data_IF_395817455610
#
_entry.id   IF_395817455610
#
_cell.length_a   1.000
_cell.length_b   1.000
_cell.length_c   1.000
_cell.angle_alpha   90.00
_cell.angle_beta   90.00
_cell.angle_gamma   90.00
#
_symmetry.space_group_name_H-M   'P 1'
#
loop_
_entity.id
_entity.type
_entity.pdbx_description
1 polymer ?
#
# COMPACT_ATOMS: atom_id res chain seq x y z
N UNK A 1 -18.52 -13.50 13.00
CA UNK A 1 -18.02 -12.58 12.85
C UNK A 1 -18.70 -11.97 11.35
N UNK A 2 -19.11 -10.93 10.61
CA UNK A 2 -20.14 -10.43 9.22
C UNK A 2 -18.83 -10.70 8.59
N UNK A 3 -18.48 -11.15 7.19
CA UNK A 3 -17.66 -11.25 6.66
C UNK A 3 -17.23 -10.19 5.31
N UNK A 4 -16.51 -9.71 4.86
CA UNK A 4 -16.39 -7.73 4.09
C UNK A 4 -17.70 -8.13 2.81
N UNK A 5 -17.99 -9.03 2.32
CA UNK A 5 -18.93 -9.13 1.15
C UNK A 5 -20.34 -8.95 2.03
N UNK A 6 -20.53 -9.62 3.07
CA UNK A 6 -21.74 -9.45 4.16
C UNK A 6 -22.10 -7.87 4.63
N UNK A 7 -20.83 -7.46 5.30
CA UNK A 7 -20.53 -5.72 5.04
C UNK A 7 -20.77 -4.70 4.19
N UNK A 8 -20.50 -4.94 3.24
CA UNK A 8 -20.43 -3.98 1.70
C UNK A 8 -21.84 -4.23 1.24
N UNK A 9 -22.38 -5.42 0.87
CA UNK A 9 -23.76 -5.27 0.88
C UNK A 9 -24.87 -4.98 1.81
N UNK A 10 -24.82 -5.02 3.19
CA UNK A 10 -25.22 -4.06 3.78
C UNK A 10 -25.50 -2.77 4.04
N UNK A 11 -24.42 -2.06 3.87
CA UNK A 11 -24.37 -0.94 3.87
C UNK A 11 -24.98 -0.19 2.47
N UNK A 12 -24.56 -1.05 1.59
CA UNK A 12 -25.16 -0.57 0.04
C UNK A 12 -26.66 -0.52 0.65
N UNK A 13 -27.69 -1.65 1.15
CA UNK A 13 -28.85 -1.30 2.00
C UNK A 13 -29.18 -0.21 2.23
N UNK A 14 -28.53 -0.01 2.95
CA UNK A 14 -28.30 0.89 4.59
C UNK A 14 -28.71 2.55 3.40
N UNK A 15 -27.54 2.76 2.68
CA UNK A 15 -27.02 4.03 2.01
C UNK A 15 -26.99 4.05 0.62
N UNK A 16 -28.54 3.47 -0.02
CA UNK A 16 -28.21 3.23 -0.99
C UNK A 16 -28.39 4.29 -2.25
N UNK A 17 -28.61 5.62 -1.70
CA UNK A 17 -28.47 6.99 -2.21
C UNK A 17 -27.13 7.80 -2.04
N UNK A 18 -26.07 7.29 -1.21
CA UNK A 18 -25.39 8.23 -0.93
C UNK A 18 -24.05 8.00 -2.22
N UNK A 19 -23.38 8.86 -2.35
CA UNK A 19 -22.29 8.38 -2.97
C UNK A 19 -21.43 7.46 -2.43
N UNK A 20 -21.01 6.20 -2.70
CA UNK A 20 -19.79 5.40 -2.44
C UNK A 20 -18.33 5.97 -2.71
N UNK A 21 -18.23 6.58 -3.99
CA UNK A 21 -17.10 6.75 -4.34
C UNK A 21 -17.16 7.63 -6.10
N UNK A 22 -15.96 8.54 -5.88
CA UNK A 22 -15.81 9.69 -6.56
C UNK A 22 -14.56 9.82 -7.66
N UNK A 23 -14.31 9.46 -8.39
CA UNK A 23 -13.12 10.01 -9.36
C UNK A 23 -13.49 10.89 -10.31
N UNK A 24 -12.27 12.12 -10.29
CA UNK A 24 -12.59 12.90 -11.48
C UNK A 24 -13.88 13.54 -11.39
N UNK A 25 -14.68 13.89 -12.67
CA UNK A 25 -16.12 14.02 -12.60
C UNK A 25 -16.54 12.93 -11.96
N UNK A 26 -16.28 11.94 -12.17
CA UNK A 26 -17.21 10.38 -11.96
C UNK A 26 -17.83 10.28 -10.76
N UNK A 27 -18.99 9.88 -10.60
CA UNK A 27 -19.25 9.19 -8.79
C UNK A 27 -20.66 8.27 -9.19
N UNK A 28 -20.14 7.15 -8.28
CA UNK A 28 -21.18 5.79 -8.02
C UNK A 28 -21.55 6.16 -6.73
N UNK A 29 -22.97 5.32 -6.49
CA UNK A 29 -23.52 5.22 -5.57
C UNK A 29 -23.62 4.34 -4.80
N UNK A 30 -23.99 4.02 -3.45
CA UNK A 30 -23.79 2.38 -3.28
C UNK A 30 -24.66 1.23 -3.65
N UNK A 31 -25.88 1.74 -4.11
CA UNK A 31 -26.25 1.09 -4.62
C UNK A 31 -26.38 0.55 -6.27
N UNK A 32 -25.63 1.27 -7.02
CA UNK A 32 -25.07 1.35 -8.38
C UNK A 32 -23.79 0.56 -7.90
N UNK A 33 -22.66 0.82 -7.13
CA UNK A 33 -21.61 0.73 -7.13
C UNK A 33 -22.05 -1.36 -6.42
N UNK A 34 -22.68 -1.52 -5.53
CA UNK A 34 -22.87 -3.38 -5.58
C UNK A 34 -24.05 -3.78 -6.58
N UNK A 35 -25.19 -3.03 -7.38
CA UNK A 35 -25.46 -3.46 -8.39
C UNK A 35 -24.32 -4.03 -9.75
N UNK A 36 -23.51 -2.60 -9.68
CA UNK A 36 -22.56 -3.16 -10.74
C UNK A 36 -21.63 -4.62 -10.88
N UNK A 37 -21.23 -4.25 -9.05
CA UNK A 37 -20.40 -5.79 -8.69
C UNK A 37 -20.82 -6.69 -8.80
N UNK A 38 -22.11 -6.78 -8.66
CA UNK A 38 -23.04 -8.03 -8.57
C UNK A 38 -22.97 -8.76 -10.07
N UNK A 39 -23.54 -8.03 -11.00
CA UNK A 39 -23.20 -8.12 -11.93
C UNK A 39 -21.88 -8.47 -12.65
N UNK A 40 -21.05 -7.93 -12.52
CA UNK A 40 -19.79 -8.23 -13.24
C UNK A 40 -18.51 -9.50 -12.20
N UNK A 41 -19.82 -9.47 -11.01
CA UNK A 41 -19.35 -11.16 -9.88
C UNK A 41 -20.15 -12.31 -10.84
N UNK A 42 -20.97 -12.31 -11.46
CA UNK A 42 -21.55 -13.22 -12.32
C UNK A 42 -20.67 -13.65 -13.50
N UNK A 43 -20.25 -12.66 -13.98
CA UNK A 43 -18.78 -13.27 -15.04
C UNK A 43 -18.06 -13.70 -14.71
N UNK A 44 -18.02 -12.92 -13.59
CA UNK A 44 -16.17 -13.52 -13.15
C UNK A 44 -16.52 -14.84 -12.67
N UNK A 45 -17.49 -15.63 -12.18
CA UNK A 45 -17.60 -16.86 -11.61
C UNK A 45 -17.87 -17.28 -13.09
N UNK A 46 -18.39 -17.35 -14.22
CA UNK A 46 -17.97 -18.19 -15.45
C UNK A 46 -16.90 -18.26 -15.95
N UNK A 47 -15.48 -17.13 -15.59
CA UNK A 47 -14.57 -17.23 -15.89
C UNK A 47 -13.36 -18.16 -15.18
N UNK A 48 -14.38 -18.75 -14.15
CA UNK A 48 -13.12 -19.81 -13.32
C UNK A 48 -12.98 -19.08 -12.10
N UNK A 49 -12.24 -19.52 -11.18
CA UNK A 49 -11.77 -19.47 -9.40
C UNK A 49 -10.56 -18.87 -9.82
N UNK A 50 -9.74 -18.96 -10.47
CA UNK A 50 -8.22 -18.03 -10.14
C UNK A 50 -8.26 -16.78 -9.75
N UNK A 51 -7.00 -16.11 -9.35
CA UNK A 51 -7.27 -14.52 -9.19
C UNK A 51 -7.25 -13.92 -10.47
N UNK A 52 -7.54 -12.44 -10.16
CA UNK A 52 -8.02 -11.70 -11.39
C UNK A 52 -6.92 -10.35 -10.75
N UNK A 53 -5.88 -10.38 -12.25
CA UNK A 53 -5.15 -9.58 -12.28
C UNK A 53 -6.01 -7.76 -12.86
N UNK A 54 -6.17 -6.75 -11.94
CA UNK A 54 -6.85 -5.81 -12.48
C UNK A 54 -5.79 -4.66 -12.91
N UNK A 55 -5.72 -4.22 -13.96
CA UNK A 55 -5.11 -3.38 -14.00
C UNK A 55 -5.53 -1.93 -14.65
N UNK A 56 -5.34 -1.07 -13.71
CA UNK A 56 -6.08 0.44 -13.91
C UNK A 56 -5.26 1.58 -12.74
N UNK A 57 -6.00 2.72 -12.55
CA UNK A 57 -5.70 3.83 -11.60
C UNK A 57 -6.92 3.80 -10.54
N UNK A 58 -7.57 4.65 -10.50
CA UNK A 58 -8.47 4.76 -9.48
C UNK A 58 -9.93 5.17 -10.00
N UNK A 59 -10.15 4.58 -11.68
CA UNK A 59 -11.45 4.69 -11.92
C UNK A 59 -12.35 4.06 -11.19
N UNK A 60 -13.64 4.71 -11.56
CA UNK A 60 -14.79 3.83 -10.89
C UNK A 60 -15.14 2.64 -11.16
N UNK A 61 -14.55 1.90 -12.40
CA UNK A 61 -14.76 0.38 -13.45
C UNK A 61 -13.31 -0.67 -12.13
N UNK A 62 -12.48 0.26 -12.12
CA UNK A 62 -11.63 -0.64 -11.16
C UNK A 62 -12.00 -1.04 -9.59
N UNK A 63 -13.00 0.06 -8.51
CA UNK A 63 -13.83 0.14 -7.51
C UNK A 63 -14.53 -1.19 -7.84
N UNK A 64 -15.31 -0.77 -8.95
CA UNK A 64 -16.54 -2.50 -9.40
C UNK A 64 -16.30 -3.32 -9.28
N UNK A 65 -14.92 -3.44 -10.08
CA UNK A 65 -14.17 -4.78 -10.02
C UNK A 65 -13.44 -5.69 -9.01
N UNK A 66 -12.69 -4.24 -8.46
CA UNK A 66 -12.60 -5.06 -7.07
C UNK A 66 -13.63 -5.35 -6.36
N UNK A 67 -14.57 -5.04 -5.98
CA UNK A 67 -16.29 -5.39 -5.36
C UNK A 67 -16.60 -6.33 -6.07
N UNK A 68 -16.69 -6.71 -7.27
CA UNK A 68 -17.00 -7.47 -7.53
C UNK A 68 -15.91 -8.95 -7.18
N UNK A 69 -14.84 -8.76 -7.44
CA UNK A 69 -14.27 -9.95 -7.08
C UNK A 69 -14.00 -10.39 -5.63
N UNK A 70 -14.39 -9.69 -4.65
CA UNK A 70 -14.93 -10.07 -3.76
C UNK A 70 -15.86 -10.63 -3.19
N UNK A 71 -17.20 -10.02 -3.99
CA UNK A 71 -18.46 -10.79 -4.43
C UNK A 71 -18.20 -11.91 -5.12
N UNK A 72 -17.48 -12.24 -5.80
CA UNK A 72 -17.37 -13.51 -6.66
C UNK A 72 -16.69 -14.58 -5.70
N UNK A 73 -16.17 -14.21 -4.85
CA UNK A 73 -15.00 -15.16 -4.16
C UNK A 73 -13.66 -15.05 -4.60
N UNK A 74 -13.39 -14.09 -5.61
CA UNK A 74 -12.57 -14.52 -6.38
C UNK A 74 -11.01 -13.89 -5.61
N UNK A 75 -9.54 -13.89 -5.56
CA UNK A 75 -8.59 -13.28 -5.59
C UNK A 75 -8.55 -11.96 -6.39
N UNK A 76 -8.30 -10.64 -6.11
CA UNK A 76 -8.13 -9.25 -7.08
C UNK A 76 -6.39 -9.44 -6.99
N UNK A 77 -6.06 -8.97 -7.80
CA UNK A 77 -4.49 -8.83 -7.94
C UNK A 77 -4.48 -7.02 -8.68
N UNK A 78 -3.94 -5.98 -8.01
CA UNK A 78 -4.30 -4.52 -8.51
C UNK A 78 -3.22 -4.53 -9.20
N UNK A 79 -2.80 -3.85 -9.65
CA UNK A 79 -1.80 -3.62 -10.80
C UNK A 79 -1.99 -1.51 -11.21
N UNK A 80 -0.67 -1.09 -10.73
CA UNK A 80 -0.82 0.11 -11.46
C UNK A 80 -0.98 0.29 -12.90
N UNK A 81 -1.79 0.74 -13.73
CA UNK A 81 -1.51 0.93 -15.18
C UNK A 81 -0.28 1.77 -15.84
N UNK A 82 0.78 2.17 -14.91
CA UNK A 82 1.59 2.84 -15.40
C UNK A 82 3.09 1.78 -14.86
N UNK A 83 2.29 0.52 -14.52
CA UNK A 83 3.68 -0.65 -14.36
C UNK A 83 3.89 -1.18 -15.78
N UNK A 84 5.30 -1.23 -16.04
CA UNK A 84 5.86 -1.55 -17.13
C UNK A 84 5.32 -3.36 -17.44
N UNK A 85 5.22 -3.50 -18.65
CA UNK A 85 4.25 -4.68 -19.07
C UNK A 85 5.13 -6.07 -18.91
N UNK A 86 6.55 -6.18 -18.97
CA UNK A 86 7.38 -7.29 -17.96
C UNK A 86 6.91 -7.53 -16.93
N UNK A 87 7.11 -6.42 -16.03
CA UNK A 87 6.58 -6.72 -14.71
C UNK A 87 4.85 -7.24 -14.03
N UNK A 88 4.10 -6.52 -15.25
CA UNK A 88 3.23 -7.20 -15.33
C UNK A 88 2.80 -8.84 -15.21
N UNK A 89 3.27 -9.10 -16.64
CA UNK A 89 3.44 -10.75 -16.77
C UNK A 89 4.24 -11.63 -15.69
N UNK A 90 4.92 -11.03 -14.67
CA UNK A 90 6.15 -11.21 -14.01
C UNK A 90 4.69 -11.67 -12.51
N UNK A 91 3.88 -10.36 -12.28
CA UNK A 91 3.03 -10.28 -11.36
C UNK A 91 1.33 -11.74 -11.98
N UNK A 92 1.38 -11.74 -13.36
CA UNK A 92 0.49 -12.66 -13.56
C UNK A 92 0.63 -14.03 -13.62
N UNK A 93 2.06 -14.00 -14.36
CA UNK A 93 2.73 -15.27 -13.81
C UNK A 93 2.99 -15.92 -12.45
N UNK A 94 2.85 -14.94 -11.56
CA UNK A 94 3.28 -15.27 -9.76
C UNK A 94 2.04 -15.41 -9.01
N UNK A 95 1.16 -14.73 -9.59
CA UNK A 95 -0.24 -14.78 -8.82
C UNK A 95 -0.95 -15.86 -9.31
N UNK A 96 -0.67 -16.82 -10.26
CA UNK A 96 -1.35 -17.52 -10.91
C UNK A 96 -2.86 -17.14 -11.49
N UNK A 97 -3.04 -16.21 -11.73
CA UNK A 97 -4.28 -15.32 -12.65
C UNK A 97 -4.66 -15.91 -13.69
N UNK A 98 -5.67 -16.04 -14.58
CA UNK A 98 -6.66 -16.81 -15.20
C UNK A 98 -7.14 -15.86 -16.18
N UNK A 99 -7.36 -14.69 -15.44
CA UNK A 99 -8.05 -12.92 -16.75
C UNK A 99 -7.24 -12.13 -15.73
N UNK A 100 -7.09 -11.34 -16.90
CA UNK A 100 -7.04 -9.97 -16.79
C UNK A 100 -8.20 -8.60 -17.11
N UNK A 101 -8.63 -7.94 -16.18
CA UNK A 101 -9.45 -6.36 -16.45
C UNK A 101 -8.82 -5.57 -16.93
N UNK A 102 -8.53 -5.25 -17.79
CA UNK A 102 -7.87 -3.61 -17.96
C UNK A 102 -8.38 -2.94 -18.96
N UNK A 103 -8.74 -1.30 -18.93
CA UNK A 103 -9.39 -0.43 -19.64
C UNK A 103 -8.48 -0.18 -21.70
N UNK A 104 -6.94 -0.30 -21.18
CA UNK A 104 -6.21 -0.14 -22.46
C UNK A 104 -6.38 -1.67 -23.36
N UNK A 105 -7.09 -2.31 -23.01
CA UNK A 105 -6.83 -3.56 -23.47
C UNK A 105 -5.26 -4.28 -23.66
N UNK A 106 -4.67 -4.98 -22.68
CA UNK A 106 -3.83 -5.66 -22.23
C UNK A 106 -4.01 -6.67 -23.23
N UNK A 107 -2.90 -7.09 -24.04
CA UNK A 107 -2.87 -8.11 -25.13
C UNK A 107 -2.29 -8.80 -24.86
N UNK A 108 -2.43 -10.10 -23.97
CA UNK A 108 -1.41 -11.39 -24.18
C UNK A 108 -2.40 -12.72 -24.66
N UNK A 109 -1.86 -13.33 -25.56
CA UNK A 109 -1.68 -14.39 -26.18
C UNK A 109 -2.54 -15.27 -24.84
N UNK A 110 -1.55 -15.40 -23.71
CA UNK A 110 -1.55 -16.62 -22.87
C UNK A 110 -2.72 -16.38 -21.92
N UNK A 111 -3.68 -15.34 -21.79
CA UNK A 111 -4.99 -15.42 -20.64
C UNK A 111 -5.95 -14.07 -20.99
N UNK A 112 -7.18 -14.82 -20.69
CA UNK A 112 -7.90 -14.02 -20.81
C UNK A 112 -8.10 -12.53 -20.95
N UNK A 113 -8.13 -11.61 -21.42
CA UNK A 113 -8.70 -10.04 -21.37
C UNK A 113 -10.24 -10.00 -21.36
N UNK A 114 -10.76 -8.94 -20.09
CA UNK A 114 -11.82 -8.74 -20.04
C UNK A 114 -11.65 -6.70 -20.24
N UNK A 115 -12.24 -6.19 -20.71
CA UNK A 115 -12.25 -4.34 -21.03
C UNK A 115 -13.17 -4.06 -19.58
N UNK A 116 -12.70 -3.22 -18.69
CA UNK A 116 -13.47 -2.78 -17.69
C UNK A 116 -14.79 -1.92 -18.31
N UNK A 117 -14.96 -1.48 -19.33
CA UNK A 117 -15.81 -0.74 -19.40
C UNK A 117 -16.79 -1.75 -20.46
N UNK A 118 -17.13 -3.06 -20.21
CA UNK A 118 -17.74 -4.05 -20.72
C UNK A 118 -18.60 -4.39 -19.43
N UNK A 119 -17.81 -3.96 -17.78
CA UNK A 119 -18.23 -4.88 -16.82
C UNK A 119 -19.57 -4.04 -16.42
N UNK A 120 -20.65 -5.26 -16.12
CA UNK A 120 -22.25 -4.49 -15.45
C UNK A 120 -23.25 -4.50 -16.47
N UNK A 121 -23.26 -5.47 -17.06
CA UNK A 121 -24.21 -5.73 -18.23
C UNK A 121 -24.87 -6.59 -17.75
N UNK A 122 -24.61 -7.32 -17.00
CA UNK A 122 -25.30 -9.29 -16.82
C UNK A 122 -26.00 -9.13 -15.60
N UNK A 123 -27.27 -9.98 -15.72
CA UNK A 123 -28.49 -9.47 -14.74
C UNK A 123 -28.76 -11.15 -13.99
N UNK A 124 -27.91 -11.66 -13.82
CA UNK A 124 -28.02 -13.30 -13.60
C UNK A 124 -27.87 -13.20 -11.85
N UNK A 125 -28.71 -12.91 -10.22
CA UNK A 125 -27.61 -12.78 -9.36
C UNK A 125 -27.90 -14.37 -8.45
N UNK A 126 -27.25 -15.02 -9.06
CA UNK A 126 -26.50 -16.57 -8.12
C UNK A 126 -26.33 -15.91 -6.66
N UNK A 127 -26.72 -16.98 -5.72
CA UNK A 127 -25.75 -16.82 -4.65
C UNK A 127 -24.11 -17.14 -4.61
N UNK A 128 -23.00 -16.10 -4.54
CA UNK A 128 -21.54 -16.33 -4.65
C UNK A 128 -21.00 -17.01 -3.86
N UNK A 129 -20.49 -18.02 -3.70
CA UNK A 129 -19.92 -19.00 -3.46
C UNK A 129 -18.51 -18.54 -2.54
N UNK A 130 -18.79 -18.30 -0.87
CA UNK A 130 -17.70 -17.99 -0.24
C UNK A 130 -16.37 -19.40 0.03
N UNK A 131 -15.39 -18.94 -0.82
CA UNK A 131 -13.96 -19.72 -1.21
C UNK A 131 -13.39 -19.19 0.52
N UNK A 132 -12.36 -20.44 0.04
CA UNK A 132 -11.27 -19.92 1.44
C UNK A 132 -9.95 -19.26 0.67
N UNK A 133 -10.08 -18.78 -0.35
CA UNK A 133 -9.54 -18.04 -1.09
C UNK A 133 -8.93 -16.72 -0.71
N UNK A 134 -7.58 -16.03 -0.68
CA UNK A 134 -7.39 -14.64 -0.26
C UNK A 134 -8.50 -13.89 -0.98
N UNK A 135 -8.02 -12.65 -0.30
CA UNK A 135 -9.46 -11.32 -0.95
C UNK A 135 -8.63 -10.63 -2.16
N UNK A 136 -7.18 -10.51 -1.70
CA UNK A 136 -6.22 -10.01 -2.61
C UNK A 136 -5.04 -10.47 -2.11
N UNK A 137 -3.99 -10.27 -3.95
CA UNK A 137 -2.70 -10.36 -3.21
C UNK A 137 -1.46 -9.08 -3.38
N UNK A 138 -1.37 -8.30 -2.71
CA UNK A 138 -0.31 -7.22 -3.45
C UNK A 138 1.37 -7.63 -3.55
N UNK A 139 1.63 -7.70 -4.77
CA UNK A 139 3.02 -7.51 -5.07
C UNK A 139 4.24 -6.41 -4.48
N UNK A 140 5.10 -7.00 -3.38
CA UNK A 140 6.04 -6.35 -3.12
C UNK A 140 7.87 -6.56 -4.09
N UNK A 141 8.09 -5.74 -4.15
CA UNK A 141 9.71 -6.15 -4.14
C UNK A 141 10.34 -7.46 -3.24
N UNK A 142 11.19 -8.61 -4.32
CA UNK A 142 11.49 -9.39 -3.65
C UNK A 142 12.98 -9.69 -3.58
N UNK A 143 13.48 -10.02 -2.64
CA UNK A 143 14.58 -10.10 -2.63
C UNK A 143 15.93 -11.27 -3.51
N UNK A 144 14.88 -11.96 -4.43
CA UNK A 144 15.49 -12.80 -5.35
C UNK A 144 15.42 -12.05 -7.12
N UNK A 145 14.48 -10.46 -6.78
CA UNK A 145 14.06 -10.13 -8.18
C UNK A 145 12.93 -10.01 -8.90
N UNK A 146 12.54 -11.07 -8.26
CA UNK A 146 11.02 -11.89 -8.58
C UNK A 146 9.86 -10.73 -8.09
N UNK A 147 8.77 -10.47 -8.25
CA UNK A 147 7.35 -9.88 -7.31
C UNK A 147 7.46 -11.16 -5.76
N UNK A 148 7.59 -10.84 -4.90
CA UNK A 148 6.34 -11.78 -3.93
C UNK A 148 5.05 -11.02 -3.46
N UNK A 149 4.00 -12.12 -4.05
CA UNK A 149 2.86 -12.29 -3.37
C UNK A 149 2.48 -12.24 -2.26
N UNK A 150 2.14 -11.05 -1.66
CA UNK A 150 1.07 -10.93 -0.18
C UNK A 150 -0.28 -11.32 -0.24
N UNK A 151 -0.90 -12.86 -0.23
CA UNK A 151 -2.00 -12.85 0.32
C UNK A 151 -2.84 -12.87 1.53
N UNK A 152 -3.90 -12.70 1.42
CA UNK A 152 -5.03 -11.42 2.58
C UNK A 152 -5.85 -12.02 2.45
N UNK A 153 -5.91 -12.59 3.43
CA UNK A 153 -7.28 -13.38 3.91
C UNK A 153 -8.38 -12.43 4.01
N UNK A 154 -9.82 -13.43 4.06
CA UNK A 154 -10.96 -12.23 4.76
C UNK A 154 -10.81 -12.22 6.17
N UNK A 155 -10.31 -13.57 6.61
CA UNK A 155 -9.84 -13.07 8.07
C UNK A 155 -9.45 -12.17 8.49
N UNK A 156 -8.02 -11.72 7.54
CA UNK A 156 -7.04 -10.73 8.35
C UNK A 156 -8.04 -9.35 7.84
N UNK A 157 -8.30 -9.21 6.66
CA UNK A 157 -9.38 -8.03 6.24
C UNK A 157 -10.05 -7.83 7.52
N UNK A 158 -11.21 -8.79 7.66
CA UNK A 158 -11.90 -8.32 8.43
C UNK A 158 -11.57 -7.77 9.93
N UNK A 159 -10.29 -8.77 10.06
CA UNK A 159 -9.92 -8.35 12.07
C UNK A 159 -9.28 -6.98 12.10
N UNK A 160 -8.72 -6.72 10.46
CA UNK A 160 -8.12 -4.82 10.28
C UNK A 160 -9.42 -4.12 10.44
N UNK A 161 -10.53 -4.46 9.25
CA UNK A 161 -11.26 -3.64 8.78
C UNK A 161 -12.13 -3.42 10.37
N UNK A 162 -12.59 -4.22 11.23
CA UNK A 162 -13.12 -4.15 12.42
C UNK A 162 -11.97 -3.63 13.56
N UNK A 163 -11.09 -4.03 13.42
CA UNK A 163 -9.95 -3.04 14.82
C UNK A 163 -10.30 -1.44 13.96
N UNK A 164 -9.89 -1.24 12.64
CA UNK A 164 -10.10 0.33 12.46
C UNK A 164 -10.79 1.31 12.69
N UNK A 165 -12.68 0.60 12.42
CA UNK A 165 -13.73 1.34 12.62
C UNK A 165 -13.90 1.41 13.80
N UNK A 166 -13.34 0.40 14.73
CA UNK A 166 -13.24 0.62 16.61
C UNK A 166 -12.83 1.65 17.28
N UNK A 167 -11.56 2.48 16.10
CA UNK A 167 -10.35 3.57 16.70
C UNK A 167 -11.23 4.80 16.44
N UNK A 168 -10.97 5.52 18.12
CA UNK A 168 -11.24 7.10 18.38
C UNK A 168 -9.86 7.74 17.37
N UNK A 169 -10.82 9.05 16.77
CA UNK A 169 -11.84 9.36 16.63
C UNK A 169 -12.95 8.75 15.23
N UNK A 170 -12.33 7.49 14.34
CA UNK A 170 -13.03 6.95 13.33
C UNK A 170 -14.18 6.44 13.49
N UNK A 171 -14.58 5.77 14.70
CA UNK A 171 -15.71 4.89 15.01
C UNK A 171 -16.67 6.36 15.48
N UNK A 172 -15.96 7.36 15.44
CA UNK A 172 -17.32 8.56 15.55
C UNK A 172 -18.14 8.88 14.33
N UNK A 173 -17.01 8.97 13.40
CA UNK A 173 -17.60 9.44 12.14
C UNK A 173 -18.82 8.58 11.55
N UNK A 174 -19.87 9.38 10.61
CA UNK A 174 -20.46 9.23 9.76
C UNK A 174 -21.00 10.30 8.59
N UNK A 175 -21.35 9.58 7.43
CA UNK A 175 -21.46 10.00 6.14
C UNK A 175 -20.03 11.23 5.94
N UNK A 176 -18.77 10.98 6.32
CA UNK A 176 -17.81 11.61 6.13
C UNK A 176 -17.09 11.71 4.29
N UNK A 177 -16.15 12.31 3.75
CA UNK A 177 -15.78 12.10 2.94
C UNK A 177 -14.50 11.77 3.15
N UNK A 178 -13.64 10.76 2.85
CA UNK A 178 -12.80 10.22 2.75
C UNK A 178 -11.66 9.73 1.92
N UNK A 179 -10.45 10.82 2.01
CA UNK A 179 -9.58 11.26 0.45
C UNK A 179 -8.94 9.69 0.22
N UNK A 180 -8.88 9.33 -1.02
CA UNK A 180 -7.74 7.86 -1.38
C UNK A 180 -6.67 8.71 -2.28
N UNK A 181 -5.80 8.44 -0.94
CA UNK A 181 -4.43 9.04 -2.17
C UNK A 181 -3.47 7.88 -2.51
N UNK A 182 -3.50 6.65 -1.57
CA UNK A 182 -2.66 5.54 -2.54
C UNK A 182 -3.20 4.68 -3.02
N UNK A 183 -2.69 4.36 -4.47
CA UNK A 183 -3.02 3.49 -5.40
C UNK A 183 -3.09 2.09 -4.73
N UNK A 184 -4.32 1.64 -5.64
CA UNK A 184 -4.90 0.50 -5.10
C UNK A 184 -4.06 -0.98 -5.09
N UNK A 185 -2.65 -1.08 -5.76
CA UNK A 185 -1.80 -2.07 -5.34
C UNK A 185 -0.75 -2.05 -4.56
N UNK A 186 -1.04 -0.93 -3.96
CA UNK A 186 -0.66 -0.44 -2.33
C UNK A 186 -1.28 -0.06 -1.42
N UNK A 187 -1.23 -0.92 -0.07
CA UNK A 187 -1.66 -1.88 0.90
C UNK A 187 -2.47 -0.42 1.64
N UNK A 188 -1.95 0.47 1.56
CA UNK A 188 -2.30 1.74 2.27
C UNK A 188 -3.68 1.88 1.73
N UNK A 189 -3.86 1.57 0.53
CA UNK A 189 -5.48 1.85 0.30
C UNK A 189 -6.44 0.64 0.95
N UNK A 190 -6.01 -0.01 1.39
CA UNK A 190 -6.93 -1.17 2.50
C UNK A 190 -7.71 -0.38 3.48
N UNK A 191 -7.14 0.68 3.78
CA UNK A 191 -7.43 1.34 4.78
C UNK A 191 -8.73 2.64 4.55
N UNK A 192 -8.02 3.13 3.52
CA UNK A 192 -9.68 4.44 3.38
C UNK A 192 -10.50 3.54 2.37
N UNK A 193 -10.06 2.37 1.04
CA UNK A 193 -11.09 1.39 0.82
C UNK A 193 -12.28 1.07 1.62
N UNK A 194 -11.71 0.00 2.36
CA UNK A 194 -12.46 -0.69 3.35
C UNK A 194 -13.44 0.28 4.45
N UNK A 195 -12.64 1.22 5.58
CA UNK A 195 -13.42 1.69 6.36
C UNK A 195 -14.65 2.60 5.82
N UNK A 196 -14.59 3.19 4.42
CA UNK A 196 -14.91 4.18 4.01
C UNK A 196 -16.12 3.06 3.26
N UNK A 197 -16.35 2.05 2.38
CA UNK A 197 -17.29 1.34 2.13
C UNK A 197 -17.74 0.67 2.95
N UNK A 198 -16.94 0.28 3.83
CA UNK A 198 -18.22 -1.04 4.83
C UNK A 198 -19.14 0.60 6.17
N UNK A 199 -17.79 1.37 6.15
CA UNK A 199 -18.97 2.34 7.27
C UNK A 199 -20.40 3.32 6.57
N UNK A 200 -20.61 3.28 5.65
CA UNK A 200 -21.56 4.46 4.29
C UNK A 200 -20.66 5.60 4.77
N UNK A 201 -19.44 5.96 4.27
CA UNK A 201 -18.61 7.38 4.21
C UNK A 201 -18.13 7.26 2.29
N UNK A 202 -18.41 8.25 2.30
CA UNK A 202 -17.73 8.98 0.59
C UNK A 202 -16.57 8.33 0.47
N UNK A 203 -15.71 7.48 -0.29
CA UNK A 203 -14.04 7.82 -0.75
C UNK A 203 -14.09 8.63 -2.20
N UNK A 204 -13.40 9.84 -2.35
CA UNK A 204 -12.85 10.33 -3.01
C UNK A 204 -11.33 10.04 -3.41
N UNK A 205 -11.70 10.26 -5.06
CA UNK A 205 -9.71 9.19 -5.23
C UNK A 205 -9.25 10.77 -5.56
N UNK A 206 -8.31 10.90 -5.72
CA UNK A 206 -7.04 11.80 -5.82
C UNK A 206 -6.20 11.06 -6.95
N UNK A 207 -6.67 11.80 -8.00
CA UNK A 207 -5.51 11.51 -9.44
C UNK A 207 -5.33 10.59 -10.16
N UNK A 208 -5.26 10.23 -11.20
CA UNK A 208 -4.58 8.52 -11.37
C UNK A 208 -3.73 8.65 -12.26
N UNK A 209 -3.04 9.39 -12.18
CA UNK A 209 -1.53 9.31 -12.63
C UNK A 209 -0.67 9.19 -11.46
N UNK A 210 0.45 8.75 -11.78
CA UNK A 210 1.72 8.07 -10.76
C UNK A 210 2.18 9.32 -10.16
N UNK A 211 1.95 10.79 -10.21
CA UNK A 211 2.45 12.30 -9.69
C UNK A 211 1.56 12.78 -9.93
N UNK A 212 1.02 12.78 -8.77
CA UNK A 212 -0.19 14.15 -8.18
C UNK A 212 0.16 15.23 -8.63
N UNK A 213 -0.32 15.93 -9.31
CA UNK A 213 -1.31 17.09 -9.65
C UNK A 213 -1.70 18.47 -8.42
N UNK A 214 -0.85 18.63 -8.08
CA UNK A 214 -0.61 19.73 -6.73
C UNK A 214 -1.92 20.40 -6.71
N UNK A 215 -2.08 21.34 -8.08
CA UNK A 215 -3.36 21.45 -8.04
C UNK A 215 -4.74 20.71 -8.15
N UNK A 216 -4.68 19.83 -8.34
CA UNK A 216 -5.98 18.83 -8.28
C UNK A 216 -5.83 18.46 -6.79
N UNK A 217 -4.84 18.33 -6.25
CA UNK A 217 -5.03 17.74 -4.60
C UNK A 217 -5.58 18.93 -3.90
N UNK A 218 -5.36 20.33 -4.04
CA UNK A 218 -5.71 21.65 -3.36
C UNK A 218 -7.50 21.73 -3.80
N UNK A 219 -7.57 22.16 -4.79
CA UNK A 219 -8.79 21.70 -5.25
C UNK A 219 -9.97 20.80 -4.61
N UNK A 220 -9.26 19.59 -4.63
CA UNK A 220 -10.02 18.48 -4.47
C UNK A 220 -10.38 18.55 -2.63
N UNK A 221 -9.50 18.81 -1.90
CA UNK A 221 -9.83 19.31 -0.32
C UNK A 221 -10.74 20.49 0.16
N UNK A 222 -10.40 21.61 -0.86
CA UNK A 222 -11.31 22.64 -1.02
C UNK A 222 -12.66 22.19 -1.36
N UNK A 223 -13.05 21.46 -2.56
CA UNK A 223 -14.11 21.12 -3.33
C UNK A 223 -15.26 20.38 -2.83
N UNK A 224 -14.52 19.50 -2.43
CA UNK A 224 -14.62 17.49 -2.17
C UNK A 224 -14.99 17.70 -0.66
N UNK A 225 -14.91 18.61 0.17
CA UNK A 225 -15.44 18.67 1.40
C UNK A 225 -14.46 17.11 2.35
N UNK A 226 -13.23 17.08 2.07
CA UNK A 226 -12.40 15.96 2.72
C UNK A 226 -12.63 16.55 4.23
N UNK A 227 -13.01 15.31 4.87
CA UNK A 227 -12.97 15.19 5.95
C UNK A 227 -11.72 14.36 7.00
N UNK A 228 -11.90 13.22 6.21
CA UNK A 228 -10.51 12.53 6.64
C UNK A 228 -9.73 12.49 5.49
N UNK A 229 -8.48 12.08 5.94
CA UNK A 229 -7.12 11.70 4.20
C UNK A 229 -6.17 10.58 5.20
N UNK A 230 -6.10 9.86 4.15
CA UNK A 230 -5.59 8.79 4.11
C UNK A 230 -4.28 8.54 3.37
N UNK A 231 -2.94 8.93 4.17
CA UNK A 231 -1.80 9.35 2.97
C UNK A 231 -0.76 8.63 3.61
N UNK A 232 0.56 8.44 2.78
CA UNK A 232 2.05 8.47 3.41
C UNK A 232 2.81 10.16 3.82
N UNK A 233 3.34 10.36 5.01
CA UNK A 233 3.91 11.34 5.33
C UNK A 233 4.80 12.45 4.60
N UNK A 234 5.17 11.16 3.47
CA UNK A 234 5.93 12.63 1.97
C UNK A 234 4.73 13.15 1.49
N UNK A 235 3.80 12.67 1.04
CA UNK A 235 3.19 13.09 0.59
C UNK A 235 1.71 14.57 0.70
N UNK A 236 2.05 14.32 2.30
CA UNK A 236 1.60 15.52 3.30
C UNK A 236 2.95 16.67 3.15
N UNK A 237 3.75 16.13 3.06
CA UNK A 237 5.15 16.90 3.27
C UNK A 237 4.96 17.84 1.31
N UNK A 238 4.39 17.16 0.53
CA UNK A 238 4.17 17.70 -0.66
C UNK A 238 3.02 18.85 -0.76
N UNK A 239 2.17 18.09 0.25
CA UNK A 239 0.53 19.47 0.26
C UNK A 239 1.31 20.32 0.94
N UNK A 240 1.96 20.54 2.24
CA UNK A 240 2.47 21.75 3.01
C UNK A 240 3.26 22.30 2.23
N UNK A 241 3.88 21.81 1.00
CA UNK A 241 4.90 23.17 0.05
C UNK A 241 4.06 24.24 -0.36
N UNK A 242 2.77 23.95 -0.68
CA UNK A 242 1.44 24.91 -0.84
C UNK A 242 0.85 26.14 0.31
N UNK A 243 1.63 27.50 0.27
CA UNK A 243 1.13 28.34 1.37
C UNK A 243 -0.36 28.04 1.60
N UNK A 244 -1.48 27.74 0.63
CA UNK A 244 -2.78 27.98 0.77
C UNK A 244 -3.47 26.30 1.51
N UNK A 245 -2.60 25.63 1.34
CA UNK A 245 -3.16 24.62 2.08
C UNK A 245 -3.18 24.40 3.82
N UNK A 246 -4.15 25.20 4.26
CA UNK A 246 -4.41 25.68 5.72
C UNK A 246 -6.36 25.95 6.08
N UNK A 247 -6.56 25.58 7.35
CA UNK A 247 -7.79 25.34 7.66
C UNK A 247 -8.63 26.17 6.79
N UNK A 248 -8.34 28.01 7.00
CA UNK A 248 -9.32 28.83 6.31
C UNK A 248 -10.07 28.14 4.79
N UNK A 249 -9.09 27.55 4.15
CA UNK A 249 -9.08 26.83 2.42
C UNK A 249 -9.77 25.89 2.56
N UNK A 250 -9.80 25.16 3.90
CA UNK A 250 -9.97 23.37 4.08
C UNK A 250 -10.26 23.27 5.20
N UNK A 251 -11.66 24.01 5.44
CA UNK A 251 -12.30 23.99 6.58
C UNK A 251 -12.87 22.46 7.38
N UNK A 252 -13.07 21.88 6.14
CA UNK A 252 -13.51 20.15 6.80
C UNK A 252 -12.31 19.22 7.06
N UNK A 253 -11.06 19.40 6.79
CA UNK A 253 -10.08 18.43 6.92
C UNK A 253 -9.89 18.68 8.48
N UNK A 254 -10.06 17.25 9.37
CA UNK A 254 -10.47 17.28 10.27
C UNK A 254 -9.56 16.76 11.13
N UNK A 255 -9.37 15.10 9.93
CA UNK A 255 -8.12 14.09 10.24
C UNK A 255 -7.27 13.98 9.56
N UNK A 256 -5.82 13.44 9.79
CA UNK A 256 -5.30 12.83 8.67
C UNK A 256 -4.83 11.49 9.79
N UNK A 257 -4.38 10.37 8.87
CA UNK A 257 -4.37 8.68 9.29
C UNK A 257 -2.90 8.40 8.34
N UNK A 258 -1.80 8.60 8.87
CA UNK A 258 -0.26 8.52 8.75
C UNK A 258 -0.35 7.04 8.35
N UNK A 259 0.42 6.22 7.42
CA UNK A 259 1.41 4.93 7.31
C UNK A 259 1.62 4.50 6.53
N UNK A 260 3.04 3.89 6.74
CA UNK A 260 3.71 3.38 5.33
C UNK A 260 5.02 4.02 5.62
N UNK A 261 5.18 5.20 6.17
CA UNK A 261 6.31 5.84 6.73
C UNK A 261 6.44 6.31 7.59
N UNK A 262 7.99 6.90 8.14
CA UNK A 262 8.16 7.62 9.19
C UNK A 262 7.25 8.97 9.79
N UNK A 263 6.57 9.29 10.72
CA UNK A 263 6.17 10.27 10.57
C UNK A 263 7.14 11.69 11.66
N UNK A 264 7.59 12.81 10.57
CA UNK A 264 9.00 13.72 11.40
C UNK A 264 7.86 14.50 12.27
N UNK A 265 8.63 14.55 13.27
CA UNK A 265 7.92 15.81 14.54
C UNK A 265 7.68 17.35 13.72
N UNK A 266 8.77 17.51 12.62
CA UNK A 266 8.31 18.88 12.34
C UNK A 266 7.54 18.88 11.13
N UNK A 267 7.41 17.87 10.57
CA UNK A 267 6.23 17.47 9.43
C UNK A 267 4.69 17.84 10.87
N UNK A 268 4.33 17.31 11.71
CA UNK A 268 3.49 17.60 12.86
C UNK A 268 3.16 19.03 12.77
N UNK A 269 4.39 19.45 13.47
CA UNK A 269 4.27 21.23 13.81
C UNK A 269 3.81 21.70 13.15
N UNK A 270 4.37 21.60 11.54
CA UNK A 270 4.33 22.28 9.92
C UNK A 270 2.71 22.64 9.77
N UNK A 271 2.22 21.07 10.28
CA UNK A 271 0.58 20.82 9.96
C UNK A 271 -0.16 21.21 10.68
N UNK A 272 -0.15 21.36 12.57
CA UNK A 272 -0.60 21.69 13.39
C UNK A 272 -0.52 23.38 13.64
N UNK A 273 0.56 24.14 12.62
CA UNK A 273 0.49 25.68 12.96
C UNK A 273 -0.29 26.15 11.38
N UNK A 274 -0.73 25.09 10.64
CA UNK A 274 -1.57 25.17 9.68
C UNK A 274 -3.23 24.88 9.98
N UNK A 275 -3.47 23.74 10.50
CA UNK A 275 -4.69 22.91 11.00
C UNK A 275 -4.55 22.84 12.55
N UNK A 276 -4.44 24.20 13.04
CA UNK A 276 -4.54 23.36 14.91
C UNK A 276 -5.38 22.68 15.79
N UNK A 277 -6.74 22.41 14.92
CA UNK A 277 -7.60 21.47 15.35
C UNK A 277 -7.35 20.04 14.80
N UNK A 278 -6.76 19.80 13.84
CA UNK A 278 -6.34 18.33 12.98
C UNK A 278 -6.16 17.28 13.96
N UNK A 279 -6.83 16.34 13.78
CA UNK A 279 -6.44 15.12 14.69
C UNK A 279 -5.38 14.66 13.56
N UNK A 280 -4.53 13.93 14.07
CA UNK A 280 -3.13 13.30 13.57
C UNK A 280 -2.84 12.12 13.98
N UNK A 281 -3.20 10.29 13.16
CA UNK A 281 -3.36 9.24 13.35
C UNK A 281 -2.03 8.93 13.22
N UNK A 282 -1.09 7.76 13.45
CA UNK A 282 0.17 7.73 13.00
C UNK A 282 0.14 6.07 13.41
N UNK A 283 -0.12 5.38 12.28
CA UNK A 283 -0.29 4.25 12.30
C UNK A 283 0.57 3.57 11.81
N UNK A 284 1.20 1.70 12.41
CA UNK A 284 2.24 0.71 11.61
C UNK A 284 1.80 -0.38 11.32
N UNK A 285 2.18 -0.97 10.36
CA UNK A 285 1.99 -2.33 9.73
C UNK A 285 2.87 -2.70 8.69
N UNK A 286 3.29 -3.66 8.04
CA UNK A 286 3.62 -5.01 6.99
C UNK A 286 2.65 -5.27 6.09
N UNK A 287 2.61 -5.00 5.24
CA UNK A 287 1.53 -5.48 3.87
C UNK A 287 1.67 -6.89 4.84
N UNK A 288 2.33 -7.78 4.74
CA UNK A 288 2.04 -9.10 5.57
C UNK A 288 1.42 -9.49 6.79
N UNK A 289 1.12 -7.83 7.10
CA UNK A 289 0.08 -7.87 9.17
C UNK A 289 -1.45 -7.05 8.01
N UNK A 290 -1.81 -6.97 7.23
CA UNK A 290 -2.46 -6.16 6.56
C UNK A 290 -2.70 -4.99 6.12
N UNK A 291 -2.09 -4.00 6.14
CA UNK A 291 -1.99 -2.62 6.11
C UNK A 291 -1.20 -2.14 7.56
N UNK A 292 -2.02 -2.17 8.89
CA UNK A 292 -1.54 -1.60 9.70
C UNK A 292 -1.84 -2.58 10.87
N UNK A 293 -1.21 -2.62 12.06
CA UNK A 293 -1.28 -3.32 13.18
C UNK A 293 -1.87 -2.42 14.84
N UNK A 294 -1.16 -1.19 14.21
CA UNK A 294 -1.31 -0.21 15.40
C UNK A 294 -1.54 0.86 15.01
N UNK A 295 -1.94 2.04 16.29
CA UNK A 295 -2.53 3.42 15.84
C UNK A 295 -2.13 4.38 16.68
N UNK A 296 -1.73 5.57 16.87
CA UNK A 296 -1.75 6.29 17.93
C UNK A 296 -2.25 7.50 17.54
N UNK A 297 -3.08 8.12 18.44
CA UNK A 297 -3.38 9.90 18.22
C UNK A 297 -2.12 10.57 18.55
N UNK A 298 -1.50 11.68 17.84
CA UNK A 298 -0.15 12.32 18.65
C UNK A 298 -0.95 13.53 18.93
N UNK A 299 -0.02 13.71 20.05
CA UNK A 299 -0.32 14.47 21.16
C UNK A 299 1.32 16.01 21.24
N UNK A 300 0.32 16.70 21.88
CA UNK A 300 1.67 18.12 21.81
C UNK A 300 2.39 17.36 22.33
N UNK A 301 2.55 16.78 23.29
CA UNK A 301 3.43 15.85 24.48
C UNK A 301 4.37 15.35 23.54
N UNK A 302 4.00 14.28 22.57
CA UNK A 302 4.58 13.46 22.39
C UNK A 302 5.75 14.32 21.24
N UNK A 303 6.22 15.58 20.80
CA UNK A 303 6.68 16.46 20.13
C UNK A 303 8.10 16.92 20.36
N UNK A 304 8.40 16.49 21.41
CA UNK A 304 9.24 16.79 22.43
C UNK A 304 10.15 15.33 21.90
N UNK A 305 9.59 14.29 21.22
CA UNK A 305 10.64 12.84 21.61
C UNK A 305 11.47 13.21 20.21
N UNK A 306 12.46 12.62 20.39
CA UNK A 306 13.07 12.02 18.74
C UNK A 306 12.46 11.58 17.46
N UNK A 307 11.72 10.20 18.00
CA UNK A 307 10.73 9.41 17.52
C UNK A 307 9.27 10.04 17.73
N UNK A 308 8.33 9.56 16.35
CA UNK A 308 6.78 9.67 17.70
C UNK A 308 6.75 8.63 17.46
N UNK A 309 5.68 8.01 18.30
CA UNK A 309 5.06 6.59 18.31
C UNK A 309 4.42 6.50 17.63
N UNK A 310 4.13 4.67 17.00
CA UNK A 310 3.35 4.60 15.74
C UNK A 310 2.08 3.32 16.69
N UNK A 311 2.23 3.54 17.53
CA UNK A 311 1.01 2.60 18.30
C UNK A 311 0.94 2.58 19.72
N UNK A 312 -0.22 2.62 20.34
CA UNK A 312 -0.34 2.82 22.12
C UNK A 312 -0.52 1.11 22.38
N UNK A 313 -0.14 0.69 23.36
CA UNK A 313 -0.14 -0.81 24.38
C UNK A 313 -1.83 -0.56 24.61
N UNK A 314 -2.33 -1.97 24.35
CA UNK A 314 -3.62 -2.72 24.65
C UNK A 314 -4.45 -1.94 23.59
N UNK A 315 -3.80 -1.31 22.38
CA UNK A 315 -5.35 -0.79 21.16
C UNK A 315 -4.50 -1.45 20.18
N UNK A 316 -3.41 -2.61 20.27
CA UNK A 316 -3.03 -2.84 19.11
C UNK A 316 -3.69 -4.19 18.26
N UNK A 317 -4.24 -4.02 16.91
CA UNK A 317 -5.35 -5.33 15.95
C UNK A 317 -4.67 -6.83 16.37
N UNK A 318 -3.20 -6.92 16.52
CA UNK A 318 -2.82 -8.24 16.50
C UNK A 318 -2.08 -8.23 18.25
N UNK A 319 -1.07 -9.12 18.44
CA UNK A 319 -0.24 -9.45 19.56
C UNK A 319 1.12 -8.55 19.16
N UNK A 320 1.62 -7.14 19.31
CA UNK A 320 3.01 -6.96 19.20
C UNK A 320 3.93 -7.01 20.21
N UNK A 321 5.14 -7.84 20.39
CA UNK A 321 6.08 -8.00 20.85
C UNK A 321 7.70 -7.00 20.37
N UNK A 322 8.42 -6.95 20.99
CA UNK A 322 9.80 -6.25 21.12
C UNK A 322 10.76 -7.49 21.28
N UNK A 323 11.16 -8.22 20.38
CA UNK A 323 12.05 -9.63 20.25
C UNK A 323 13.56 -9.65 20.32
N UNK A 324 14.73 -8.83 20.59
CA UNK A 324 16.00 -8.59 20.80
C UNK A 324 16.02 -7.47 19.92
N UNK A 325 14.85 -6.56 19.87
CA UNK A 325 14.92 -5.06 19.47
C UNK A 325 13.94 -5.36 17.86
N UNK A 326 13.77 -5.99 17.65
CA UNK A 326 12.92 -6.75 16.27
C UNK A 326 11.08 -6.42 16.63
N UNK A 327 10.30 -6.14 16.14
CA UNK A 327 9.15 -5.89 16.13
C UNK A 327 8.51 -7.41 15.64
N UNK A 328 7.96 -7.85 16.19
CA UNK A 328 7.31 -9.11 16.21
C UNK A 328 5.92 -9.06 16.32
N UNK A 329 4.86 -9.57 15.19
CA UNK A 329 4.07 -9.53 15.24
C UNK A 329 3.49 -10.89 15.05
N UNK A 330 1.76 -11.09 16.37
CA UNK A 330 0.97 -12.46 15.67
C UNK A 330 -0.18 -12.13 16.13
N UNK A 331 -0.89 -13.05 15.11
CA UNK A 331 -2.60 -13.07 15.09
C UNK A 331 -3.00 -12.92 13.65
N UNK A 332 -4.51 -12.77 14.03
CA UNK A 332 -5.38 -12.25 12.71
C UNK A 332 -4.66 -11.72 11.94
N UNK A 333 -4.49 -10.87 11.88
CA UNK A 333 -4.21 -9.90 11.18
C UNK A 333 -2.48 -9.79 10.10
N UNK A 334 -1.93 -10.57 10.79
CA UNK A 334 -1.33 -11.99 9.89
C UNK A 334 -1.28 -13.23 8.77
N UNK A 335 -0.71 -12.58 7.91
CA UNK A 335 -0.83 -13.52 6.66
C UNK A 335 -0.35 -15.21 6.94
N UNK A 336 -0.47 -15.55 6.03
CA UNK A 336 -0.02 -17.33 5.93
C UNK A 336 1.03 -17.82 5.34
N UNK A 337 1.59 -16.68 4.99
CA UNK A 337 2.56 -16.91 3.98
C UNK A 337 2.83 -15.99 2.72
N UNK A 338 4.13 -16.06 2.30
CA UNK A 338 3.98 -15.80 0.54
C UNK A 338 3.80 -16.84 -0.36
N UNK A 339 3.45 -16.33 -1.39
CA UNK A 339 3.07 -17.27 -2.48
C UNK A 339 4.57 -18.03 -3.01
N UNK A 340 4.35 -19.40 -2.93
CA UNK A 340 5.45 -19.99 -3.28
C UNK A 340 6.24 -20.15 -1.76
N UNK A 341 7.90 -20.79 -1.97
CA UNK A 341 8.15 -21.00 -1.06
C UNK A 341 9.63 -20.30 -0.25
N UNK A 342 8.42 -19.65 -0.03
CA UNK A 342 9.95 -17.86 0.29
C UNK A 342 9.55 -18.54 2.22
N UNK A 343 10.43 -18.62 2.67
CA UNK A 343 11.19 -19.07 4.48
C UNK A 343 11.76 -17.91 5.26
N UNK A 344 11.25 -17.56 6.10
CA UNK A 344 12.02 -16.87 6.82
C UNK A 344 11.44 -15.83 8.00
N UNK A 345 10.46 -15.14 7.53
CA UNK A 345 9.68 -14.40 8.58
C UNK A 345 8.42 -14.30 8.81
N UNK A 346 7.45 -15.21 8.33
CA UNK A 346 6.55 -15.52 8.37
C UNK A 346 7.05 -17.18 9.46
N UNK A 347 6.23 -17.25 10.27
CA UNK A 347 6.17 -18.40 11.40
C UNK A 347 5.00 -18.85 12.07
N UNK A 348 4.66 -19.81 12.57
CA UNK A 348 3.15 -20.39 13.19
C UNK A 348 3.48 -20.87 14.69
N UNK A 349 2.84 -20.63 15.51
CA UNK A 349 2.93 -21.14 17.15
C UNK A 349 1.46 -21.73 16.72
N UNK A 350 1.48 -22.31 18.64
CA UNK A 350 -0.01 -22.87 18.94
C UNK A 350 -0.05 -22.23 20.42
N UNK A 351 -1.26 -21.90 20.41
CA UNK A 351 -1.47 -20.75 21.43
C UNK A 351 -1.85 -22.12 22.47
N UNK A 352 -2.02 -21.53 23.68
CA UNK A 352 -2.41 -22.34 25.09
C UNK A 352 -3.67 -23.49 24.57
N UNK A 353 -4.70 -22.97 23.47
CA UNK A 353 -5.72 -23.74 23.54
C UNK A 353 -5.65 -24.53 22.73
N UNK A 354 -4.39 -24.73 21.60
CA UNK A 354 -3.94 -25.38 20.59
C UNK A 354 -4.23 -25.09 19.57
N UNK A 355 -4.65 -24.05 19.16
CA UNK A 355 -5.03 -22.74 17.87
C UNK A 355 -3.70 -22.85 17.12
N UNK A 356 -3.39 -22.58 15.78
CA UNK A 356 -2.32 -22.05 15.24
C UNK A 356 -2.91 -21.21 15.16
N UNK A 357 -1.22 -20.13 15.15
CA UNK A 357 -1.20 -18.36 15.11
C UNK A 357 -0.45 -18.40 14.28
N UNK A 358 -0.58 -17.62 13.17
CA UNK A 358 0.44 -16.95 12.39
C UNK A 358 1.42 -15.63 12.65
N UNK A 359 2.78 -15.58 12.65
CA UNK A 359 3.56 -14.85 12.88
C UNK A 359 4.08 -14.20 12.17
N UNK A 360 4.87 -13.12 12.21
CA UNK A 360 5.44 -12.66 11.38
C UNK A 360 6.74 -11.64 12.12
N UNK A 361 7.79 -12.32 11.69
CA UNK A 361 9.02 -10.58 12.09
C UNK A 361 8.96 -9.86 11.19
N UNK A 362 9.05 -8.85 11.52
CA UNK A 362 9.06 -7.59 10.60
C UNK A 362 10.29 -7.29 9.65
N UNK A 363 11.66 -7.12 10.78
CA UNK A 363 13.24 -6.62 10.04
C UNK A 363 12.54 -5.47 10.56
N UNK A 364 11.82 -4.57 11.29
CA UNK A 364 11.83 -3.36 11.70
C UNK A 364 12.30 -3.16 13.30
N UNK A 365 13.27 -2.58 13.77
CA UNK A 365 13.69 -2.66 15.18
C UNK A 365 13.27 -1.21 15.39
N UNK A 366 12.50 -1.66 16.85
CA UNK A 366 11.57 -0.95 17.49
C UNK A 366 11.27 -0.79 18.95
N UNK A 367 10.94 -0.57 20.09
CA UNK A 367 10.98 -0.75 21.63
C UNK A 367 9.29 -0.11 21.82
N UNK A 368 9.02 -0.96 22.57
CA UNK A 368 8.05 -0.24 23.69
C UNK A 368 8.10 0.54 24.63
N UNK A 369 7.80 1.82 25.04
CA UNK A 369 8.26 2.45 26.12
C UNK A 369 7.27 3.71 26.55
N UNK A 370 7.01 3.45 28.18
CA UNK A 370 6.23 4.34 28.24
C UNK A 370 4.95 3.95 27.76
N UNK A 371 4.11 2.70 27.63
CA UNK A 371 3.13 2.59 27.36
C UNK A 371 2.59 2.54 25.21
N UNK A 372 3.78 2.98 24.64
CA UNK A 372 4.06 3.44 22.74
C UNK A 372 4.87 2.61 22.51
N UNK A 373 4.54 1.78 21.53
CA UNK A 373 5.32 1.13 20.65
C UNK A 373 5.97 2.68 19.64
N UNK A 374 7.46 1.95 19.45
CA UNK A 374 8.11 3.11 18.04
C UNK A 374 8.77 2.47 17.26
N UNK A 375 8.93 2.51 16.00
CA UNK A 375 9.66 2.02 14.85
C UNK A 375 10.63 3.30 15.40
N UNK A 376 11.97 2.00 15.05
CA UNK A 376 13.51 2.75 14.86
C UNK A 376 13.86 3.15 13.73
N UNK A 377 13.59 2.46 12.90
CA UNK A 377 14.28 1.89 11.47
C UNK A 377 14.68 -0.04 11.19
N UNK A 378 15.32 0.16 10.36
CA UNK A 378 15.36 -0.85 9.51
C UNK A 378 16.50 -2.16 9.79
N UNK A 379 16.17 -3.41 10.16
CA UNK A 379 17.28 -4.32 10.69
C UNK A 379 18.16 -4.86 9.16
N UNK A 380 17.28 -4.14 8.15
CA UNK A 380 17.91 -4.79 6.97
C UNK A 380 18.38 -4.11 6.03
N UNK A 381 18.63 -4.26 4.44
CA UNK A 381 18.49 -3.11 3.62
C UNK A 381 17.22 -2.76 3.29
N UNK A 382 16.31 -2.99 2.79
CA UNK A 382 15.26 -2.76 2.31
C UNK A 382 14.69 -1.08 2.95
N UNK A 383 14.20 -0.28 1.79
CA UNK A 383 14.42 0.90 1.18
C UNK A 383 12.76 0.99 1.77
N UNK A 384 12.16 2.02 2.76
CA UNK A 384 11.08 2.90 2.51
C UNK A 384 11.17 4.01 1.58
N UNK A 385 10.66 4.34 0.71
CA UNK A 385 10.85 5.75 0.01
C UNK A 385 9.80 6.04 -0.81
N UNK A 386 9.10 7.24 -0.79
CA UNK A 386 7.91 7.82 -1.16
C UNK A 386 6.38 6.64 -1.04
N UNK A 387 6.09 6.46 0.13
CA UNK A 387 5.20 5.11 0.72
C UNK A 387 5.63 4.00 -0.08
N UNK A 388 6.37 3.42 -0.85
CA UNK A 388 6.93 2.37 -1.53
C UNK A 388 7.71 1.61 -0.73
N UNK A 389 7.52 0.46 -0.64
CA UNK A 389 8.63 -0.93 -0.06
C UNK A 389 9.42 -1.29 -1.22
N UNK A 390 10.82 -0.93 -1.02
CA UNK A 390 11.65 -1.18 -2.14
C UNK A 390 12.89 -2.02 -1.74
N UNK A 391 13.11 -3.23 -2.09
CA UNK A 391 14.44 -4.30 -1.96
C UNK A 391 15.50 -3.80 -2.90
N UNK A 392 16.55 -2.84 -2.34
CA UNK A 392 17.53 -3.18 -3.29
C UNK A 392 18.39 -3.63 -4.35
N UNK A 393 18.29 -5.13 -4.14
CA UNK A 393 18.40 -6.17 -4.25
C UNK A 393 17.55 -6.34 -5.84
N UNK A 394 16.28 -5.63 -5.75
CA UNK A 394 15.16 -6.15 -6.91
C UNK A 394 16.11 -5.15 -8.21
N UNK A 395 16.45 -4.64 -7.85
CA UNK A 395 16.84 -2.86 -8.50
C UNK A 395 18.26 -3.58 -9.42
N UNK A 396 19.42 -4.27 -8.30
CA UNK A 396 20.26 -4.36 -8.44
C UNK A 396 20.38 -5.33 -9.15
N UNK A 397 19.46 -6.45 -9.27
CA UNK A 397 19.41 -7.19 -10.25
C UNK A 397 19.14 -7.05 -11.60
N UNK A 398 17.79 -5.94 -12.00
CA UNK A 398 17.75 -5.68 -13.32
C UNK A 398 18.99 -4.57 -13.31
N UNK A 399 19.62 -3.80 -12.72
CA UNK A 399 20.89 -3.08 -13.51
C UNK A 399 21.59 -4.04 -14.17
N UNK A 400 22.46 -5.36 -13.57
CA UNK A 400 23.06 -6.26 -14.19
C UNK A 400 22.63 -7.26 -15.41
N UNK A 401 21.87 -6.92 -15.68
CA UNK A 401 21.15 -7.70 -16.73
C UNK A 401 21.45 -6.82 -17.84
N UNK A 402 21.64 -5.75 -18.04
CA UNK A 402 22.12 -4.59 -18.85
C UNK A 402 23.70 -5.11 -19.41
N UNK A 403 23.96 -5.27 -20.78
CA UNK A 403 24.84 -5.73 -21.38
C UNK A 403 26.09 -5.02 -20.62
N UNK A 404 27.38 -5.40 -20.44
CA UNK A 404 28.16 -4.33 -20.12
C UNK A 404 28.19 -4.08 -18.50
N UNK A 405 27.68 -4.21 -17.48
CA UNK A 405 27.61 -3.89 -16.26
C UNK A 405 28.21 -5.20 -15.40
N UNK A 406 29.23 -5.22 -15.15
CA UNK A 406 29.98 -6.34 -14.15
C UNK A 406 29.09 -6.51 -12.77
N UNK A 407 29.14 -5.39 -11.98
CA UNK A 407 28.59 -5.32 -10.82
C UNK A 407 27.78 -3.95 -10.06
N UNK A 408 26.66 -3.91 -9.20
CA UNK A 408 26.22 -2.79 -8.74
C UNK A 408 25.82 -2.82 -7.35
N UNK A 409 25.64 -1.91 -6.72
CA UNK A 409 24.99 -1.46 -5.61
C UNK A 409 23.97 -0.22 -5.07
N UNK A 410 23.15 -0.42 -5.46
CA UNK A 410 22.18 1.10 -4.29
C UNK A 410 21.86 0.92 -3.42
N UNK A 411 21.88 2.08 -2.91
CA UNK A 411 21.76 2.65 -1.43
C UNK A 411 20.93 3.67 -1.81
N UNK A 412 20.29 3.89 -0.29
CA UNK A 412 18.85 5.08 0.15
C UNK A 412 19.80 6.28 0.19
N UNK A 413 19.59 7.53 -0.27
CA UNK A 413 20.41 8.93 0.08
C UNK A 413 19.35 9.34 1.17
N UNK A 414 20.38 9.44 2.65
CA UNK A 414 19.19 10.11 3.43
C UNK A 414 19.54 11.67 4.05
N UNK A 415 18.92 12.19 4.45
CA UNK A 415 18.61 13.66 4.80
C UNK A 415 19.45 13.31 6.36
N UNK A 416 20.21 14.19 7.12
CA UNK A 416 20.33 14.31 8.40
C UNK A 416 19.44 13.42 9.14
N UNK A 417 17.86 13.69 9.29
CA UNK A 417 17.04 12.94 9.82
C UNK A 417 16.67 11.55 9.91
N UNK A 418 17.83 11.00 8.53
CA UNK A 418 17.73 9.73 8.45
C UNK A 418 16.64 9.28 7.37
N UNK A 419 15.52 10.31 6.88
CA UNK A 419 14.80 10.02 5.57
C UNK A 419 15.60 9.81 4.14
N UNK A 420 14.46 8.51 3.56
CA UNK A 420 15.05 8.50 2.11
C UNK A 420 14.70 9.76 1.17
N UNK A 421 15.71 10.34 0.55
CA UNK A 421 15.30 11.60 -0.42
C UNK A 421 15.38 10.81 -1.50
N UNK A 422 16.40 10.22 -2.39
CA UNK A 422 16.48 9.67 -3.28
C UNK A 422 17.05 8.62 -3.60
N UNK A 423 17.28 7.39 -3.96
CA UNK A 423 17.89 6.14 -4.51
C UNK A 423 19.30 6.45 -5.13
N UNK A 424 20.31 6.48 -4.82
CA UNK A 424 21.54 5.85 -5.53
C UNK A 424 22.18 4.49 -6.07
N UNK A 425 22.45 4.69 -7.27
CA UNK A 425 23.17 3.87 -7.82
C UNK A 425 24.94 3.86 -8.05
N UNK A 426 25.47 2.88 -7.66
CA UNK A 426 26.77 3.00 -7.85
C UNK A 426 27.07 1.62 -8.84
N UNK A 427 27.73 1.46 -9.81
CA UNK A 427 27.48 0.59 -11.21
C UNK A 427 29.46 0.31 -11.40
N UNK A 428 29.64 -0.70 -11.19
CA UNK A 428 30.88 -0.58 -12.04
C UNK A 428 30.39 -1.67 -13.68
N UNK A 429 31.18 -0.88 -14.34
CA UNK A 429 31.03 -1.16 -16.14
C UNK A 429 32.15 -1.46 -16.57
N UNK A 430 32.39 -2.17 -17.45
CA UNK A 430 33.78 -2.33 -18.39
C UNK A 430 33.58 -1.51 -19.89
N UNK A 431 32.10 -1.17 -20.03
CA UNK A 431 31.47 -0.75 -20.83
C UNK A 431 31.40 0.91 -21.24
N UNK A 432 31.38 1.70 -22.36
CA UNK A 432 30.57 2.92 -21.71
C UNK A 432 29.07 3.41 -21.76
N UNK A 433 29.28 3.33 -20.60
CA UNK A 433 27.60 3.72 -20.11
C UNK A 433 26.94 5.31 -20.18
N UNK A 434 25.83 5.43 -20.20
CA UNK A 434 25.60 7.30 -19.53
C UNK A 434 24.62 6.54 -18.33
N UNK A 435 24.34 7.54 -17.16
CA UNK A 435 23.35 7.73 -16.43
C UNK A 435 21.88 7.16 -17.25
N UNK A 436 21.38 8.10 -18.33
CA UNK A 436 19.92 7.84 -18.90
C UNK A 436 20.14 6.97 -19.17
N UNK A 437 21.15 6.15 -20.33
CA UNK A 437 20.89 5.34 -20.46
C UNK A 437 20.34 4.26 -19.95
N UNK A 438 21.36 3.61 -18.61
CA UNK A 438 20.73 3.09 -17.99
C UNK A 438 19.09 3.19 -17.02
N UNK A 439 18.80 4.53 -17.04
CA UNK A 439 17.47 4.94 -16.55
C UNK A 439 16.14 4.44 -17.35
N UNK A 440 16.65 4.70 -18.31
CA UNK A 440 15.74 4.32 -19.63
C UNK A 440 15.68 2.55 -19.67
N UNK A 441 16.71 1.90 -19.95
CA UNK A 441 16.57 0.78 -19.84
C UNK A 441 15.71 0.05 -18.40
N UNK A 442 16.25 0.94 -17.55
CA UNK A 442 15.67 0.15 -16.16
C UNK A 442 13.72 0.18 -16.41
N UNK A 443 13.90 1.73 -16.73
CA UNK A 443 12.37 1.86 -17.13
C UNK A 443 11.36 1.07 -17.90
N UNK A 444 11.87 0.07 -19.17
CA UNK A 444 11.41 -1.00 -19.30
C UNK A 444 10.69 -2.33 -18.44
N UNK A 445 11.77 -2.03 -17.26
CA UNK A 445 11.93 -3.33 -16.51
C UNK A 445 10.74 -2.49 -15.30
N UNK A 446 11.21 -1.82 -14.40
CA UNK A 446 10.89 -1.40 -13.16
C UNK A 446 9.99 -0.30 -13.25
N UNK A 447 9.26 -0.25 -12.23
CA UNK A 447 8.21 1.14 -12.05
C UNK A 447 9.05 2.24 -11.55
N UNK A 448 8.42 3.27 -12.36
CA UNK A 448 9.57 4.52 -12.27
C UNK A 448 10.06 5.13 -10.94
N UNK A 449 9.10 4.62 -9.68
CA UNK A 449 9.85 4.95 -7.51
C UNK A 449 11.05 3.78 -7.72
N UNK A 450 10.97 3.03 -8.55
CA UNK A 450 12.63 2.21 -8.23
C UNK A 450 13.28 2.66 -9.08
N UNK A 451 13.34 3.09 -10.12
CA UNK A 451 14.61 3.93 -10.66
C UNK A 451 15.62 4.62 -9.88
N UNK A 452 16.71 4.45 -9.58
CA UNK A 452 17.76 5.19 -8.99
C UNK A 452 17.92 6.42 -9.90
N UNK A 453 17.20 8.11 -9.41
CA UNK A 453 17.41 8.64 -9.47
C UNK A 453 19.84 9.67 -9.96
N UNK A 454 20.49 9.05 -9.48
CA UNK A 454 21.15 9.14 -9.23
C UNK A 454 22.53 8.11 -9.57
N UNK A 455 23.00 8.19 -10.57
CA UNK A 455 23.70 7.27 -10.90
C UNK A 455 25.17 7.36 -10.79
N UNK A 456 26.55 6.55 -10.38
CA UNK A 456 27.67 6.75 -10.30
C UNK A 456 28.22 5.53 -10.62
N UNK A 457 29.08 5.99 -11.69
CA UNK A 457 30.17 4.74 -12.07
C UNK A 457 31.19 4.90 -11.09
N UNK A 458 31.85 3.66 -10.89
CA UNK A 458 33.30 3.39 -10.22
C UNK A 458 34.14 1.75 -10.66
N UNK A 459 35.45 1.83 -10.04
CA UNK A 459 36.02 1.21 -11.05
C UNK A 459 35.82 0.18 -9.86
N UNK A 460 35.20 -0.08 -8.83
CA UNK A 460 35.10 -1.45 -7.82
C UNK A 460 33.99 -1.16 -6.49
N UNK A 461 33.31 -1.86 -6.02
CA UNK A 461 32.01 -1.82 -5.02
C UNK A 461 33.69 -1.78 -4.07
N UNK A 462 33.43 -1.35 -3.26
CA UNK A 462 34.02 -0.93 -1.57
C UNK A 462 33.31 -2.60 -0.87
N UNK A 463 34.24 -3.56 -0.37
CA UNK A 463 33.98 -4.38 0.47
C UNK A 463 33.95 -4.55 1.97
N UNK A 464 33.22 -5.53 2.43
CA UNK A 464 33.77 -4.85 4.67
C UNK A 464 34.37 -6.05 4.65
N UNK A 465 34.77 -6.17 6.04
CA UNK A 465 35.99 -7.56 6.52
C UNK A 465 35.23 -8.50 5.83
N UNK A 466 33.72 -9.28 5.71
CA UNK A 466 33.13 -10.59 5.20
C UNK A 466 33.34 -10.89 3.81
N UNK A 467 33.95 -9.96 2.91
CA UNK A 467 33.62 -9.75 1.44
C UNK A 467 32.35 -9.48 0.75
N UNK A 468 31.45 -8.65 1.77
CA UNK A 468 30.01 -8.49 0.95
C UNK A 468 30.56 -6.61 0.75
N UNK A 469 29.69 -6.32 -0.17
CA UNK A 469 29.55 -5.04 -0.72
C UNK A 469 29.27 -4.16 1.11
N UNK A 470 30.11 -2.99 0.82
CA UNK A 470 30.34 -2.03 2.27
C UNK A 470 29.14 -1.27 1.79
N UNK A 471 28.02 -1.29 2.27
CA UNK A 471 27.06 -0.17 1.55
C UNK A 471 26.85 1.07 2.61
N UNK A 472 27.32 1.13 3.78
CA UNK A 472 28.34 1.96 4.59
C UNK A 472 29.35 2.62 3.99
N UNK A 473 30.14 2.55 3.32
CA UNK A 473 31.10 2.90 2.29
C UNK A 473 30.57 3.87 1.28
N UNK A 474 29.85 3.14 0.86
CA UNK A 474 29.15 3.93 -0.70
C UNK A 474 28.56 5.21 -0.39
N UNK A 475 27.70 5.40 1.23
CA UNK A 475 27.09 6.23 1.52
C UNK A 475 28.26 7.65 2.16
N UNK A 476 28.89 7.19 1.92
CA UNK A 476 30.04 8.64 2.18
C UNK A 476 30.88 9.01 1.01
N UNK A 477 30.84 8.03 -0.49
CA UNK A 477 30.68 8.92 -1.31
C UNK A 477 29.62 9.71 -2.16
#
# INVERSE_FOLDING_TARGET
MKRIPELLIRTAERFPDTTAYISGSESITYAELIGKAQNTADLLIRHGNDPVVIIGGKECTVVVSIIACILSGRTYVPVDSFTPESRIEQIISASGASLVLSEDGFLSDSIGCLSLSDLGQYRDHAPHPTKDSPVYMIFTSGTTGEPKGVPISHENLESFVTWLSAQQPLSEYRGINVLNQASFSFDLSAADLYYSLTNGHTLTALGNSGSPDLAEVYDTFRTRHVNLAVMTPTFMKLCLTEPDFREENCPDFRCVYFCGEQLETKTVRKLKSRFPDLIILNAYGPTECTSAVSIVKITEAMLSGQYLPVGESGNFASDITVENGEIVIRGKSVFSGYLGSVTGCHFTETDENGNQINGYRTGDMGKIDGGYLYCLGRLDSQIKYKGYRIEPGDIERNITKIEGIADCAVIPLRSADGIVKNLAAYIVTDGEHDAGNIQAELGKLLPGYMIPKIIKFIDALPVNKNGKTDRKALEKL
#
